data_IF_171145232959
#
_entry.id   IF_171145232959
#
_cell.length_a   1.000
_cell.length_b   1.000
_cell.length_c   1.000
_cell.angle_alpha   90.00
_cell.angle_beta   90.00
_cell.angle_gamma   90.00
#
_symmetry.space_group_name_H-M   'P 1'
#
loop_
_entity.id
_entity.type
_entity.pdbx_description
1 polymer ?
#
# COMPACT_ATOMS: atom_id res chain seq x y z
N UNK A 1 -4.68 -24.29 -9.13
CA UNK A 1 -4.72 -23.66 -10.37
C UNK A 1 -3.37 -23.14 -11.43
N UNK A 2 -3.04 -24.57 -11.83
CA UNK A 2 -2.04 -24.73 -12.70
C UNK A 2 -3.17 -25.13 -14.29
N UNK A 3 -2.28 -24.38 -14.74
CA UNK A 3 -2.44 -24.26 -16.30
C UNK A 3 -3.72 -23.94 -17.32
N UNK A 4 -4.31 -22.87 -16.98
CA UNK A 4 -4.77 -21.75 -18.14
C UNK A 4 -4.56 -20.14 -17.87
N UNK A 5 -4.35 -19.36 -18.80
CA UNK A 5 -3.85 -18.11 -18.91
C UNK A 5 -5.04 -17.58 -17.73
N UNK A 6 -6.92 -18.11 -18.30
CA UNK A 6 -7.86 -18.07 -17.52
C UNK A 6 -7.97 -17.59 -15.78
N UNK A 7 -7.01 -18.45 -15.04
CA UNK A 7 -6.79 -18.81 -13.75
C UNK A 7 -5.91 -17.71 -13.32
N UNK A 8 -5.45 -17.20 -13.96
CA UNK A 8 -3.93 -16.41 -12.74
C UNK A 8 -4.77 -15.53 -11.74
N UNK A 9 -5.72 -14.62 -11.98
CA UNK A 9 -6.42 -14.07 -11.27
C UNK A 9 -8.18 -14.31 -10.83
N UNK A 10 -8.71 -14.53 -10.24
CA UNK A 10 -9.80 -14.20 -9.36
C UNK A 10 -10.08 -13.42 -8.29
N UNK A 11 -11.15 -12.75 -8.31
CA UNK A 11 -11.75 -12.03 -7.02
C UNK A 11 -12.27 -12.51 -5.88
N UNK A 12 -12.16 -12.59 -5.09
CA UNK A 12 -12.29 -13.22 -3.85
C UNK A 12 -13.60 -12.91 -2.73
N UNK A 13 -14.50 -13.09 -2.55
CA UNK A 13 -16.08 -12.22 -2.09
C UNK A 13 -15.13 -12.53 -0.47
N UNK A 14 -15.58 -11.41 0.51
CA UNK A 14 -15.47 -11.40 1.88
C UNK A 14 -16.52 -12.23 2.71
N UNK A 15 -17.40 -12.68 1.80
CA UNK A 15 -18.18 -13.92 2.57
C UNK A 15 -17.00 -15.29 3.06
N UNK A 16 -15.93 -15.58 2.15
CA UNK A 16 -14.58 -16.70 2.39
C UNK A 16 -13.95 -16.53 3.64
N UNK A 17 -14.42 -15.25 4.16
CA UNK A 17 -13.05 -15.09 5.69
C UNK A 17 -13.76 -15.59 6.88
N UNK A 18 -12.60 -16.27 7.10
CA UNK A 18 -13.10 -17.27 8.48
C UNK A 18 -12.46 -16.16 9.62
N UNK A 19 -12.88 -15.71 9.98
CA UNK A 19 -12.76 -15.44 11.72
C UNK A 19 -11.94 -16.04 12.48
N UNK A 20 -12.12 -17.17 12.67
CA UNK A 20 -11.43 -18.36 13.53
C UNK A 20 -10.03 -18.74 12.88
N UNK A 21 -10.24 -18.67 11.70
CA UNK A 21 -8.66 -18.66 11.26
C UNK A 21 -7.73 -17.93 11.66
N UNK A 22 -8.43 -16.65 11.03
CA UNK A 22 -8.08 -15.24 10.80
C UNK A 22 -7.07 -15.06 12.55
N UNK A 23 -8.11 -15.94 14.05
CA UNK A 23 -7.09 -15.37 15.17
C UNK A 23 -6.43 -16.28 14.96
N UNK A 24 -6.10 -17.50 14.31
CA UNK A 24 -5.06 -18.28 14.47
C UNK A 24 -3.93 -18.61 14.17
N UNK A 25 -3.87 -17.33 12.26
CA UNK A 25 -2.97 -17.26 11.37
C UNK A 25 -1.97 -16.48 11.92
N UNK A 26 -0.81 -16.42 11.76
CA UNK A 26 0.47 -15.15 12.40
C UNK A 26 0.62 -14.62 10.97
N UNK A 27 0.27 -12.81 11.21
CA UNK A 27 0.28 -12.12 10.84
C UNK A 27 1.88 -11.37 10.77
N UNK A 28 2.36 -11.35 10.10
CA UNK A 28 3.86 -10.64 9.57
C UNK A 28 3.68 -9.25 8.73
N UNK A 29 4.41 -8.28 9.36
CA UNK A 29 4.46 -7.25 8.71
C UNK A 29 5.59 -6.81 8.46
N UNK A 30 5.96 -6.90 7.01
CA UNK A 30 7.14 -6.32 6.33
C UNK A 30 7.47 -4.34 6.16
N UNK A 31 7.95 -3.66 6.81
CA UNK A 31 8.61 -2.26 6.52
C UNK A 31 9.69 -2.18 6.63
N UNK A 32 10.52 -0.74 6.47
CA UNK A 32 11.45 -1.08 6.31
C UNK A 32 12.44 0.09 7.28
N UNK A 33 13.54 1.03 7.02
CA UNK A 33 14.23 1.98 7.58
C UNK A 33 13.68 3.23 6.31
N UNK A 34 13.98 4.24 7.30
CA UNK A 34 13.17 5.54 6.64
C UNK A 34 13.54 5.44 4.76
N UNK A 35 12.82 5.43 4.37
CA UNK A 35 12.75 5.38 2.73
C UNK A 35 13.73 6.49 2.13
N UNK A 36 14.54 6.14 1.44
CA UNK A 36 15.83 6.99 0.04
C UNK A 36 15.61 6.63 -1.18
N UNK A 37 15.69 7.68 -1.95
CA UNK A 37 16.19 7.17 -3.20
C UNK A 37 16.96 6.12 -4.07
N UNK A 38 17.38 4.93 -3.38
CA UNK A 38 18.25 4.57 -3.59
C UNK A 38 16.98 3.49 -3.99
N UNK A 39 15.53 3.23 -3.07
CA UNK A 39 15.20 2.05 -2.95
C UNK A 39 15.55 1.21 -2.20
N UNK A 40 14.41 0.35 -1.11
CA UNK A 40 14.90 -0.74 -0.37
C UNK A 40 14.42 -2.33 -0.51
N UNK A 41 13.59 -1.89 -1.71
CA UNK A 41 13.15 -3.52 -1.90
C UNK A 41 11.95 -4.26 -1.02
N UNK A 42 11.04 -3.50 -0.36
CA UNK A 42 10.03 -3.71 0.39
C UNK A 42 9.60 -4.96 0.19
N UNK A 43 8.52 -5.29 -1.52
CA UNK A 43 8.04 -5.99 -1.77
C UNK A 43 8.69 -6.66 -2.09
N UNK A 44 9.69 -7.28 -2.83
CA UNK A 44 10.57 -8.37 -3.03
C UNK A 44 11.34 -9.30 -1.57
N UNK A 45 11.42 -8.30 -0.45
CA UNK A 45 11.76 -8.81 0.97
C UNK A 45 10.37 -9.75 1.28
N UNK A 46 8.94 -9.28 1.10
CA UNK A 46 8.14 -9.81 1.77
C UNK A 46 7.14 -10.57 0.96
N UNK A 47 7.46 -10.91 -0.57
CA UNK A 47 7.13 -12.05 -1.56
C UNK A 47 8.33 -13.08 -1.11
N UNK A 48 9.31 -12.87 -1.34
CA UNK A 48 10.51 -13.78 -0.56
C UNK A 48 10.45 -14.43 0.69
N UNK A 49 10.04 -13.54 1.93
CA UNK A 49 9.54 -13.97 3.42
C UNK A 49 8.69 -15.17 2.66
N UNK A 50 7.32 -14.90 1.82
CA UNK A 50 6.29 -16.03 1.61
C UNK A 50 6.48 -17.22 0.58
N UNK A 51 7.78 -17.28 0.08
CA UNK A 51 8.41 -18.26 -0.41
C UNK A 51 9.54 -18.62 0.11
N UNK A 52 9.97 -18.30 1.01
CA UNK A 52 11.06 -19.38 2.29
C UNK A 52 10.35 -19.63 2.85
N UNK A 53 9.52 -19.46 3.62
CA UNK A 53 8.46 -19.89 4.65
C UNK A 53 7.80 -21.41 3.44
N UNK A 54 7.37 -21.44 2.59
CA UNK A 54 6.70 -22.29 1.69
C UNK A 54 7.96 -23.32 1.61
N UNK A 55 9.01 -22.45 1.09
CA UNK A 55 10.48 -23.74 1.31
C UNK A 55 10.26 -24.34 2.60
N UNK A 56 10.81 -24.01 3.46
CA UNK A 56 10.29 -25.23 4.84
C UNK A 56 9.02 -25.70 5.47
N UNK A 57 8.01 -25.99 3.88
CA UNK A 57 7.02 -26.43 4.31
C UNK A 57 5.79 -25.88 5.47
N UNK A 58 5.67 -24.40 5.38
CA UNK A 58 4.82 -23.81 6.17
C UNK A 58 3.77 -23.26 4.98
N UNK A 59 2.56 -22.84 5.42
CA UNK A 59 1.55 -22.50 4.50
C UNK A 59 1.63 -21.22 4.69
N UNK A 60 2.14 -20.21 3.82
CA UNK A 60 2.18 -18.94 3.76
C UNK A 60 1.95 -18.29 2.20
N UNK A 61 1.25 -16.92 2.55
CA UNK A 61 0.36 -16.20 1.74
C UNK A 61 1.02 -14.89 1.85
N UNK A 62 1.19 -14.09 0.60
CA UNK A 62 1.64 -12.58 0.94
C UNK A 62 0.63 -11.90 0.24
N UNK A 63 0.06 -10.63 1.21
CA UNK A 63 -0.80 -9.68 1.20
C UNK A 63 -0.51 -8.28 0.41
N UNK A 64 -0.43 -8.02 -0.84
CA UNK A 64 0.34 -6.42 -1.46
C UNK A 64 -0.57 -5.63 -1.37
N UNK A 65 -0.35 -4.57 -1.66
CA UNK A 65 -1.03 -3.10 -2.65
C UNK A 65 -1.26 -3.49 -4.03
N UNK A 66 -1.92 -3.11 -4.60
CA UNK A 66 -1.84 -2.60 -6.31
C UNK A 66 -1.21 -1.51 -6.90
N UNK A 67 -0.58 -1.64 -7.19
CA UNK A 67 0.35 -0.33 -7.92
C UNK A 67 -0.34 0.75 -8.87
N UNK A 68 -0.14 1.63 -8.34
CA UNK A 68 -0.77 2.93 -9.30
C UNK A 68 0.10 3.04 -10.32
N UNK A 69 -0.26 3.68 -11.27
CA UNK A 69 -0.07 3.70 -12.62
C UNK A 69 1.12 4.98 -12.67
N UNK A 70 1.11 5.89 -11.98
CA UNK A 70 2.04 6.90 -12.18
C UNK A 70 3.14 6.17 -11.50
N UNK A 71 3.29 5.87 -10.00
CA UNK A 71 4.72 5.85 -10.10
C UNK A 71 5.20 4.63 -10.68
N UNK A 72 4.44 3.62 -11.20
CA UNK A 72 4.86 2.49 -12.51
C UNK A 72 5.44 3.41 -13.48
N UNK A 73 5.38 4.12 -13.81
CA UNK A 73 5.84 5.15 -15.23
C UNK A 73 7.19 6.29 -14.45
N UNK A 74 7.19 6.17 -13.43
CA UNK A 74 8.07 7.38 -12.38
C UNK A 74 9.26 6.65 -11.87
N UNK A 75 10.20 7.41 -11.04
CA UNK A 75 11.50 6.77 -10.40
C UNK A 75 11.83 5.24 -9.87
N UNK A 76 9.95 4.97 -8.76
CA UNK A 76 9.89 3.91 -8.20
C UNK A 76 9.83 2.48 -8.91
N UNK A 77 9.06 2.27 -9.95
CA UNK A 77 9.11 1.40 -10.84
C UNK A 77 8.06 0.36 -10.55
N UNK A 78 7.14 -0.52 -10.62
CA UNK A 78 6.38 -1.61 -9.98
C UNK A 78 6.75 -1.88 -9.07
N UNK A 79 5.51 -2.60 -8.31
CA UNK A 79 4.99 -2.84 -7.07
C UNK A 79 4.85 -4.38 -6.77
N UNK A 80 5.35 -5.15 -7.85
CA UNK A 80 5.05 -6.77 -8.04
C UNK A 80 6.16 -7.58 -7.63
N UNK A 81 6.87 -6.75 -6.82
CA UNK A 81 8.16 -7.51 -6.69
C UNK A 81 9.19 -7.57 -7.96
N UNK A 82 10.61 -8.24 -7.83
CA UNK A 82 11.54 -7.81 -8.70
C UNK A 82 12.07 -9.12 -8.78
N UNK A 83 12.79 -9.54 -9.28
CA UNK A 83 13.75 -10.84 -9.73
C UNK A 83 13.00 -11.99 -10.01
N UNK A 84 12.77 -13.10 -9.16
CA UNK A 84 12.89 -14.13 -8.77
C UNK A 84 11.51 -14.08 -7.91
N UNK A 85 11.64 -13.31 -6.81
CA UNK A 85 10.68 -12.63 -5.49
C UNK A 85 9.58 -11.87 -6.35
N UNK A 86 8.92 -12.46 -7.39
CA UNK A 86 7.64 -11.38 -8.03
C UNK A 86 6.35 -11.83 -8.17
N UNK A 87 5.05 -11.48 -8.14
CA UNK A 87 3.64 -12.20 -8.17
C UNK A 87 3.31 -11.15 -9.95
N UNK A 88 2.46 -12.75 -10.19
CA UNK A 88 2.61 -12.72 -11.64
C UNK A 88 0.62 -12.41 -11.85
N UNK A 89 0.40 -11.89 -12.98
CA UNK A 89 1.04 -11.71 -14.00
C UNK A 89 1.78 -10.03 -14.17
N UNK A 90 2.94 -9.96 -13.76
CA UNK A 90 3.67 -8.57 -13.08
C UNK A 90 3.21 -7.64 -14.33
N UNK A 91 3.29 -7.32 -15.21
CA UNK A 91 3.08 -6.56 -16.27
C UNK A 91 1.52 -5.71 -16.23
N UNK A 92 0.98 -7.18 -16.18
CA UNK A 92 -0.99 -6.55 -15.52
C UNK A 92 -1.10 -5.66 -14.69
N UNK A 93 0.01 -6.29 -13.62
CA UNK A 93 -0.63 -5.61 -12.05
C UNK A 93 0.15 -4.36 -12.37
N UNK A 94 1.09 -3.53 -12.80
CA UNK A 94 1.87 -2.94 -12.74
C UNK A 94 0.91 -1.56 -13.52
N UNK A 95 0.16 -2.10 -14.69
CA UNK A 95 -0.80 -1.12 -15.55
C UNK A 95 -1.88 -1.24 -14.85
N UNK A 96 -2.75 -2.00 -15.66
CA UNK A 96 -4.21 -1.90 -15.56
C UNK A 96 -5.03 -3.23 -15.66
N UNK A 97 -4.84 -3.72 -13.43
CA UNK A 97 -4.93 -4.94 -13.17
C UNK A 97 -6.16 -5.58 -13.31
N UNK A 98 -7.31 -5.63 -12.93
CA UNK A 98 -7.99 -5.82 -12.78
C UNK A 98 -9.39 -4.75 -12.82
N UNK A 99 -8.88 -3.92 -12.81
CA UNK A 99 -10.42 -2.04 -13.27
C UNK A 99 -10.27 -1.68 -11.82
N UNK A 100 -10.24 -1.83 -10.80
CA UNK A 100 -10.26 -1.53 -9.22
C UNK A 100 -9.41 0.00 -8.94
N UNK A 101 -8.40 0.50 -9.90
CA UNK A 101 -7.87 1.72 -9.79
C UNK A 101 -9.19 2.30 -10.54
N UNK A 102 -9.61 2.08 -11.92
CA UNK A 102 -10.45 2.84 -12.55
C UNK A 102 -11.65 2.63 -11.64
N UNK A 103 -12.21 2.11 -11.87
CA UNK A 103 -13.38 1.81 -11.07
C UNK A 103 -13.41 2.92 -9.39
N UNK A 104 -12.57 3.11 -9.17
CA UNK A 104 -12.45 4.20 -7.99
C UNK A 104 -11.96 5.67 -8.81
N UNK A 105 -11.33 5.67 -9.92
CA UNK A 105 -11.27 7.03 -10.66
C UNK A 105 -12.26 7.23 -11.19
N UNK A 106 -13.74 6.19 -11.45
CA UNK A 106 -15.12 6.60 -11.55
C UNK A 106 -15.90 7.11 -11.45
N UNK A 107 -15.81 6.35 -9.50
CA UNK A 107 -16.76 6.60 -8.75
C UNK A 107 -16.21 8.19 -8.05
N UNK A 108 -15.01 8.34 -8.14
CA UNK A 108 -14.76 10.13 -7.54
C UNK A 108 -15.44 10.93 -8.67
N UNK A 109 -15.27 10.78 -9.43
CA UNK A 109 -15.14 12.02 -10.54
C UNK A 109 -16.25 11.32 -10.56
N UNK A 110 -17.41 10.76 -10.56
CA UNK A 110 -18.58 10.97 -10.51
C UNK A 110 -19.12 11.44 -9.55
N UNK A 111 -18.60 11.43 -8.62
CA UNK A 111 -19.11 12.41 -7.09
C UNK A 111 -18.63 14.05 -7.44
N UNK A 112 -17.25 14.37 -8.34
CA UNK A 112 -17.07 15.87 -8.75
C UNK A 112 -18.20 16.29 -10.06
N UNK A 113 -18.70 15.46 -10.80
CA UNK A 113 -19.69 15.77 -11.91
C UNK A 113 -21.39 15.94 -11.40
N UNK A 114 -21.37 15.28 -10.45
CA UNK A 114 -22.87 15.12 -9.69
C UNK A 114 -22.93 16.54 -8.92
N UNK A 115 -21.89 16.93 -7.68
CA UNK A 115 -22.13 17.27 -7.38
C UNK A 115 -21.79 19.08 -8.00
N UNK A 116 -21.29 19.47 -8.99
CA UNK A 116 -21.41 20.02 -10.00
C UNK A 116 -22.96 20.53 -10.61
N UNK A 117 -23.19 19.38 -11.07
CA UNK A 117 -24.48 19.36 -11.72
C UNK A 117 -25.54 19.74 -10.58
N UNK A 118 -25.76 19.34 -9.50
CA UNK A 118 -26.15 19.91 -8.27
C UNK A 118 -25.97 21.03 -7.76
N UNK A 119 -24.98 21.60 -8.22
CA UNK A 119 -24.54 23.39 -7.64
C UNK A 119 -25.71 24.11 -8.54
N UNK A 120 -25.06 23.64 -10.14
CA UNK A 120 -25.88 24.49 -10.68
C UNK A 120 -27.10 24.44 -11.07
N UNK A 121 -27.96 23.17 -10.68
CA UNK A 121 -29.47 23.19 -11.14
C UNK A 121 -30.28 24.08 -9.32
N UNK A 122 -29.85 23.69 -8.73
CA UNK A 122 -30.18 24.23 -7.31
C UNK A 122 -29.11 25.77 -7.02
N UNK A 123 -28.66 26.48 -8.08
CA UNK A 123 -28.45 27.86 -7.93
C UNK A 123 -29.71 28.92 -7.87
N UNK A 124 -30.70 28.30 -8.45
CA UNK A 124 -31.93 29.36 -8.81
C UNK A 124 -32.51 29.01 -7.56
N UNK A 125 -32.35 28.55 -6.99
CA UNK A 125 -33.13 27.98 -5.16
C UNK A 125 -31.96 28.79 -4.07
N UNK A 126 -31.24 29.16 -4.61
CA UNK A 126 -30.69 29.98 -3.77
C UNK A 126 -29.35 29.29 -3.15
N UNK A 127 -29.26 27.77 -3.38
CA UNK A 127 -28.03 26.62 -3.26
C UNK A 127 -27.10 26.69 -3.05
N UNK A 128 -25.84 27.14 -2.69
CA UNK A 128 -24.42 26.95 -3.39
C UNK A 128 -23.26 26.59 -1.88
N UNK A 129 -22.42 26.35 -2.28
CA UNK A 129 -21.31 25.89 -1.13
C UNK A 129 -20.30 27.06 -1.30
N UNK A 130 -20.12 27.66 0.44
CA UNK A 130 -18.69 28.69 1.00
C UNK A 130 -17.49 27.92 0.23
N UNK A 131 -17.27 26.52 0.08
CA UNK A 131 -16.36 26.23 -0.23
C UNK A 131 -16.45 24.86 -0.47
N UNK A 132 -15.52 24.40 -1.60
CA UNK A 132 -16.27 23.02 -2.20
C UNK A 132 -14.17 22.22 -1.68
N UNK A 133 -14.62 21.07 -1.07
CA UNK A 133 -13.31 20.16 -0.75
C UNK A 133 -12.95 19.13 -1.90
N UNK A 134 -14.07 19.13 -2.58
CA UNK A 134 -13.91 17.75 -3.47
C UNK A 134 -13.58 18.06 -4.68
N UNK A 135 -12.53 17.33 -5.08
CA UNK A 135 -11.96 17.43 -6.19
C UNK A 135 -11.62 16.22 -7.09
N UNK A 136 -11.15 16.25 -8.43
CA UNK A 136 -10.75 14.99 -9.50
C UNK A 136 -9.57 14.30 -9.32
N UNK A 137 -9.85 12.84 -9.49
CA UNK A 137 -8.50 11.90 -9.51
C UNK A 137 -8.00 11.61 -11.11
N UNK A 138 -7.06 11.28 -11.35
CA UNK A 138 -6.64 10.68 -12.45
C UNK A 138 -5.03 9.83 -12.11
N UNK A 139 -4.79 8.78 -12.51
CA UNK A 139 -3.98 7.56 -12.08
C UNK A 139 -2.66 8.04 -12.84
N UNK A 140 -2.34 8.84 -12.82
CA UNK A 140 -1.21 9.91 -13.75
C UNK A 140 -0.23 10.56 -12.23
N UNK A 141 0.76 11.07 -12.60
CA UNK A 141 1.61 12.00 -11.93
C UNK A 141 1.80 13.68 -13.03
N UNK A 142 0.75 14.45 -12.87
CA UNK A 142 0.83 15.65 -13.70
C UNK A 142 0.71 16.89 -12.48
N UNK A 143 1.42 17.69 -12.68
CA UNK A 143 2.11 18.61 -12.42
C UNK A 143 0.71 19.85 -12.48
N UNK A 144 0.20 19.93 -13.89
CA UNK A 144 0.00 21.36 -14.72
C UNK A 144 -1.95 21.23 -14.49
N UNK A 145 -2.25 19.72 -13.69
CA UNK A 145 -3.48 19.69 -13.22
C UNK A 145 -3.71 20.24 -11.82
N UNK A 146 -2.96 20.41 -11.28
CA UNK A 146 -3.10 20.74 -9.81
C UNK A 146 -4.24 21.71 -9.45
N UNK A 147 -4.19 22.42 -10.17
CA UNK A 147 -5.28 23.94 -9.80
C UNK A 147 -5.50 24.36 -11.63
N UNK A 148 -6.61 24.05 -12.05
CA UNK A 148 -6.94 24.24 -12.87
C UNK A 148 -8.48 24.96 -12.68
N UNK A 149 -9.26 25.92 -13.85
CA UNK A 149 -10.41 26.33 -13.78
C UNK A 149 -11.38 25.50 -14.54
N UNK A 150 -12.68 25.05 -14.22
CA UNK A 150 -13.12 24.15 -14.95
C UNK A 150 -14.78 25.33 -14.54
N UNK A 151 -15.90 24.52 -15.72
CA UNK A 151 -17.20 25.40 -15.95
C UNK A 151 -16.80 26.62 -16.75
N UNK A 152 -16.06 26.96 -17.64
CA UNK A 152 -15.31 27.95 -18.67
C UNK A 152 -16.66 27.85 -19.79
N UNK A 153 -16.76 28.76 -20.36
CA UNK A 153 -17.94 28.99 -21.93
C UNK A 153 -19.08 29.24 -20.93
N UNK A 154 -19.75 28.60 -22.52
CA UNK A 154 -21.34 28.91 -21.98
C UNK A 154 -22.15 28.48 -20.44
N UNK A 155 -23.15 28.99 -20.06
CA UNK A 155 -24.14 28.59 -18.72
C UNK A 155 -24.21 27.32 -18.68
N UNK A 156 -24.12 26.98 -20.00
CA UNK A 156 -24.69 25.13 -19.58
C UNK A 156 -23.63 24.15 -19.07
N UNK A 157 -22.48 24.97 -19.28
CA UNK A 157 -20.86 24.06 -18.90
C UNK A 157 -21.08 24.07 -17.35
N UNK A 158 -22.01 25.03 -16.48
CA UNK A 158 -21.84 24.70 -15.32
C UNK A 158 -21.26 26.14 -14.32
N UNK A 159 -20.80 26.43 -13.43
CA UNK A 159 -20.55 27.13 -12.44
C UNK A 159 -18.93 27.30 -12.48
N UNK A 160 -18.44 28.68 -12.83
CA UNK A 160 -17.15 28.76 -13.38
C UNK A 160 -16.61 28.24 -11.73
N UNK A 161 -15.54 27.74 -11.73
CA UNK A 161 -14.77 27.45 -10.32
C UNK A 161 -13.26 26.68 -10.41
N UNK A 162 -12.29 27.42 -9.52
CA UNK A 162 -11.36 26.48 -9.00
C UNK A 162 -11.56 25.11 -9.03
N UNK A 163 -10.75 24.18 -9.48
CA UNK A 163 -10.70 22.96 -9.23
C UNK A 163 -9.18 22.06 -9.40
N UNK A 164 -8.75 20.86 -9.14
CA UNK A 164 -7.70 20.35 -9.78
C UNK A 164 -7.97 19.27 -9.32
N UNK A 165 -6.84 17.78 -9.89
CA UNK A 165 -6.84 16.62 -10.26
C UNK A 165 -5.74 16.34 -9.26
N UNK A 166 -5.84 14.99 -8.40
CA UNK A 166 -5.02 14.40 -7.36
C UNK A 166 -4.89 13.13 -7.87
N UNK A 167 -3.80 12.89 -7.24
CA UNK A 167 -3.80 11.08 -7.90
C UNK A 167 -4.67 10.07 -7.58
N UNK A 168 -4.98 8.90 -8.16
CA UNK A 168 -6.19 8.10 -7.69
C UNK A 168 -5.81 7.13 -6.23
N UNK A 169 -4.54 6.97 -5.68
CA UNK A 169 -4.46 6.14 -4.64
C UNK A 169 -4.44 8.07 -3.41
N UNK A 170 -4.53 8.95 -3.67
CA UNK A 170 -4.98 9.79 -2.77
C UNK A 170 -6.55 9.73 -2.45
N UNK A 171 -7.17 9.34 -3.57
CA UNK A 171 -9.12 9.27 -3.29
C UNK A 171 -8.82 8.99 -1.86
N UNK A 172 -9.70 9.56 -1.52
CA UNK A 172 -10.95 8.80 0.22
C UNK A 172 -11.18 7.63 -0.53
N UNK A 173 -12.18 7.44 -1.75
CA UNK A 173 -12.48 6.38 -1.84
C UNK A 173 -11.36 5.43 -1.82
N UNK A 174 -10.37 4.92 -2.30
CA UNK A 174 -9.42 4.22 -2.20
C UNK A 174 -9.07 3.98 -0.65
N UNK A 175 -9.25 5.02 0.38
CA UNK A 175 -9.17 4.51 1.63
C UNK A 175 -10.07 3.59 2.30
N UNK A 176 -11.12 4.65 2.12
CA UNK A 176 -12.46 3.88 2.14
C UNK A 176 -12.64 2.60 2.05
N UNK A 177 -12.57 2.03 0.71
CA UNK A 177 -12.33 0.47 0.07
C UNK A 177 -11.52 -0.21 1.04
N UNK A 178 -10.16 0.20 1.14
CA UNK A 178 -9.26 -0.88 1.73
C UNK A 178 -9.67 -0.74 3.37
N UNK A 179 -10.46 0.20 3.45
CA UNK A 179 -10.89 0.10 5.51
C UNK A 179 -11.89 -0.28 5.83
N UNK A 180 -12.62 -1.06 4.61
CA UNK A 180 -14.52 -1.36 4.90
C UNK A 180 -14.45 -2.64 5.06
N UNK A 181 -15.09 -3.58 5.71
CA UNK A 181 -15.50 -4.61 6.60
C UNK A 181 -16.21 -5.36 4.88
N UNK A 182 -17.15 -4.94 4.27
CA UNK A 182 -18.09 -5.50 3.46
C UNK A 182 -19.28 -4.14 2.76
N UNK A 183 -19.93 -4.21 1.55
CA UNK A 183 -20.37 -3.32 1.00
C UNK A 183 -21.28 -2.65 1.51
N UNK A 184 -21.66 -3.10 2.63
CA UNK A 184 -22.49 -1.98 3.87
C UNK A 184 -21.54 -1.06 4.08
N UNK A 185 -21.02 -1.65 5.02
CA UNK A 185 -19.36 -0.78 5.59
C UNK A 185 -19.06 0.11 4.74
N UNK A 186 -18.97 -0.38 3.00
CA UNK A 186 -18.62 0.71 2.07
C UNK A 186 -19.52 1.95 2.06
N UNK A 187 -20.69 1.86 1.53
CA UNK A 187 -21.91 2.72 1.55
C UNK A 187 -21.90 3.84 2.80
N UNK A 188 -22.05 3.19 3.83
CA UNK A 188 -21.83 3.80 4.53
C UNK A 188 -20.86 4.86 4.86
N UNK A 189 -19.59 4.52 5.21
CA UNK A 189 -18.53 5.30 4.83
C UNK A 189 -18.75 6.43 3.26
N UNK A 190 -18.71 6.09 2.21
CA UNK A 190 -18.81 6.74 1.11
C UNK A 190 -20.63 8.37 1.03
N UNK A 191 -21.41 7.54 2.17
CA UNK A 191 -22.29 8.31 2.33
C UNK A 191 -21.55 9.61 3.40
N UNK A 192 -20.59 9.55 4.50
CA UNK A 192 -20.19 10.24 5.10
C UNK A 192 -18.87 11.02 4.86
N UNK A 193 -18.61 10.95 3.12
CA UNK A 193 -17.93 12.06 2.50
C UNK A 193 -17.96 13.23 2.65
N UNK A 194 -16.83 13.93 3.27
CA UNK A 194 -17.37 15.33 3.09
C UNK A 194 -16.75 16.30 2.23
N UNK A 195 -17.99 16.72 1.07
CA UNK A 195 -18.14 17.49 0.10
C UNK A 195 -18.01 19.31 -0.38
N UNK A 196 -18.11 19.44 1.20
CA UNK A 196 -17.77 21.02 1.28
C UNK A 196 -18.62 21.67 2.02
N UNK A 197 -18.93 22.65 2.21
CA UNK A 197 -19.76 23.72 3.57
C UNK A 197 -20.31 24.79 2.57
N UNK A 198 -21.45 24.76 3.31
CA UNK A 198 -22.67 25.41 2.74
C UNK A 198 -22.10 26.78 3.49
N UNK A 199 -22.83 27.73 3.16
CA UNK A 199 -22.85 29.39 3.58
C UNK A 199 -23.11 29.71 5.17
N UNK A 200 -23.75 28.49 5.64
CA UNK A 200 -23.94 28.65 7.08
C UNK A 200 -23.06 27.45 8.00
N UNK A 201 -21.86 27.44 6.82
CA UNK A 201 -21.28 26.29 7.40
C UNK A 201 -21.59 25.18 7.68
N UNK A 202 -22.23 24.75 7.55
CA UNK A 202 -22.61 23.17 7.73
C UNK A 202 -22.22 22.72 6.48
N UNK A 203 -22.18 21.14 6.97
CA UNK A 203 -20.94 20.17 6.21
C UNK A 203 -22.32 19.69 5.38
N UNK A 204 -21.79 19.52 4.02
CA UNK A 204 -22.41 18.79 2.88
C UNK A 204 -21.68 17.63 2.26
N UNK A 205 -22.38 16.15 2.66
CA UNK A 205 -21.58 14.98 2.32
C UNK A 205 -22.19 14.84 0.86
N UNK A 206 -21.74 13.23 0.63
CA UNK A 206 -22.56 12.35 -0.50
C UNK A 206 -23.72 12.14 0.11
N UNK A 207 -24.40 11.88 1.35
CA UNK A 207 -25.05 11.54 1.56
C UNK A 207 -26.35 12.95 1.33
N UNK A 208 -26.05 13.85 1.42
CA UNK A 208 -26.80 15.29 0.71
C UNK A 208 -27.03 15.21 -0.36
N UNK A 209 -26.05 14.94 -0.80
CA UNK A 209 -26.07 14.77 -2.64
C UNK A 209 -27.10 13.67 -3.21
N UNK A 210 -26.95 13.18 -2.19
CA UNK A 210 -28.28 12.03 -2.38
C UNK A 210 -27.47 10.67 -3.44
N UNK A 211 -26.22 10.45 -3.48
CA UNK A 211 -26.01 9.84 -4.48
C UNK A 211 -25.20 8.41 -4.42
N UNK A 212 -25.30 8.20 -2.88
CA UNK A 212 -24.52 6.91 -2.04
C UNK A 212 -24.55 5.48 -3.04
N UNK A 213 -25.87 5.28 -3.34
CA UNK A 213 -25.81 3.74 -3.91
C UNK A 213 -25.25 3.84 -4.91
N UNK A 214 -25.33 4.85 -5.61
CA UNK A 214 -24.90 5.03 -7.16
C UNK A 214 -23.65 4.51 -7.14
N UNK A 215 -22.55 5.51 -6.56
CA UNK A 215 -21.14 5.18 -6.06
C UNK A 215 -20.84 3.91 -5.70
N UNK A 216 -21.64 3.44 -5.07
CA UNK A 216 -21.26 1.95 -4.33
C UNK A 216 -21.41 0.79 -5.46
N UNK A 217 -22.04 1.18 -6.83
CA UNK A 217 -22.69 -0.02 -7.51
C UNK A 217 -21.41 0.07 -8.37
N UNK A 218 -20.67 1.21 -8.68
CA UNK A 218 -19.47 1.07 -9.43
C UNK A 218 -18.11 0.79 -8.79
N UNK A 219 -18.72 0.67 -6.99
CA UNK A 219 -17.64 -0.46 -6.57
C UNK A 219 -17.56 -1.82 -6.30
N UNK A 220 -18.68 -2.33 -7.02
CA UNK A 220 -19.52 -3.70 -6.22
C UNK A 220 -18.23 -4.98 -6.68
N UNK A 221 -17.59 -4.81 -7.69
CA UNK A 221 -16.52 -5.60 -8.09
C UNK A 221 -15.18 -5.20 -7.01
N UNK A 222 -14.91 -4.43 -7.28
CA UNK A 222 -13.57 -3.69 -6.82
C UNK A 222 -13.23 -3.72 -5.27
N UNK A 223 -14.58 -4.32 -4.35
CA UNK A 223 -13.94 -4.50 -3.35
C UNK A 223 -13.67 -5.71 -3.16
N UNK A 224 -13.64 -6.89 -3.99
CA UNK A 224 -13.08 -8.13 -3.65
C UNK A 224 -12.11 -8.20 -3.67
N UNK A 225 -11.21 -8.40 -2.94
CA UNK A 225 -9.71 -8.82 -3.41
C UNK A 225 -9.42 -9.65 -4.56
N UNK A 226 -7.91 -9.45 -5.08
CA UNK A 226 -7.80 -10.34 -6.52
C UNK A 226 -6.38 -11.62 -5.76
N UNK A 227 -6.80 -12.38 -6.02
CA UNK A 227 -6.26 -13.76 -5.57
C UNK A 227 -5.43 -13.58 -6.84
N UNK A 228 -3.56 -14.11 -7.01
CA UNK A 228 -2.85 -13.94 -7.55
C UNK A 228 -1.93 -15.25 -7.35
N UNK A 229 -0.65 -15.12 -8.07
CA UNK A 229 0.25 -16.36 -7.57
C UNK A 229 1.62 -15.12 -7.74
N UNK A 230 2.62 -15.91 -7.38
CA UNK A 230 4.14 -15.67 -7.42
C UNK A 230 4.58 -16.71 -8.75
N UNK A 231 6.18 -16.77 -8.76
CA UNK A 231 6.64 -17.19 -9.74
C UNK A 231 7.05 -18.60 -9.33
N UNK A 232 6.73 -18.52 -8.10
CA UNK A 232 7.18 -20.36 -7.46
C UNK A 232 5.89 -20.71 -7.15
N UNK A 233 4.59 -20.01 -7.81
CA UNK A 233 2.98 -20.95 -7.26
C UNK A 233 2.66 -20.62 -5.76
N UNK A 234 3.21 -19.71 -4.72
CA UNK A 234 2.87 -19.06 -3.50
C UNK A 234 1.75 -17.88 -4.05
N UNK A 235 0.25 -18.48 -2.97
CA UNK A 235 -0.78 -17.38 -3.42
C UNK A 235 -0.63 -16.08 -3.12
N UNK A 236 -0.91 -15.02 -3.87
CA UNK A 236 -0.95 -13.75 -2.87
C UNK A 236 -2.01 -13.09 -3.54
N UNK A 237 -2.77 -12.36 -2.12
CA UNK A 237 -3.66 -11.14 -2.58
C UNK A 237 -3.00 -9.92 -3.07
N UNK A 238 -3.73 -9.29 -3.85
CA UNK A 238 -3.41 -8.25 -4.55
C UNK A 238 -4.53 -7.16 -4.57
N UNK A 239 -4.46 -6.12 -3.61
CA UNK A 239 -6.32 -5.12 -3.60
C UNK A 239 -5.75 -3.67 -3.00
N UNK A 240 -6.19 -2.95 -3.42
CA UNK A 240 -6.19 -1.45 -2.75
C UNK A 240 -4.91 -1.06 -2.88
N UNK A 241 -4.60 0.37 -3.11
CA UNK A 241 -3.37 1.10 -3.38
C UNK A 241 -3.09 2.26 -2.82
N UNK A 242 -3.82 2.31 -1.22
CA UNK A 242 -3.17 3.93 -0.73
C UNK A 242 -1.86 4.45 -0.23
N UNK A 243 -1.53 5.56 -0.82
CA UNK A 243 -0.66 6.02 -0.57
C UNK A 243 -0.29 6.23 1.08
N UNK A 244 0.77 6.63 1.67
CA UNK A 244 0.63 6.40 3.08
C UNK A 244 1.47 7.85 3.32
N UNK A 245 1.90 8.67 2.66
CA UNK A 245 2.22 9.86 2.90
C UNK A 245 0.13 10.73 2.95
N UNK A 246 -0.27 10.59 2.56
CA UNK A 246 -1.84 10.83 2.53
C UNK A 246 -2.42 10.04 3.00
N UNK A 247 -2.81 8.93 2.98
CA UNK A 247 -3.67 7.82 3.73
C UNK A 247 -2.97 6.76 4.23
N UNK A 248 -3.37 5.48 4.72
CA UNK A 248 -2.93 4.14 5.59
C UNK A 248 -1.81 3.93 5.00
N UNK A 249 -1.52 3.15 3.53
CA UNK A 249 -0.69 3.27 2.85
C UNK A 249 -0.57 1.48 2.99
N UNK A 250 -1.77 1.10 3.31
CA UNK A 250 -1.37 -0.87 3.41
C UNK A 250 -2.40 -1.27 2.45
N UNK A 251 -2.37 -2.48 2.17
CA UNK A 251 -4.05 -3.14 1.36
C UNK A 251 -4.80 -3.00 2.20
N UNK A 252 -6.32 -3.70 1.42
CA UNK A 252 -7.28 -3.81 2.07
C UNK A 252 -7.29 -4.70 3.45
N UNK A 253 -8.12 -4.30 4.17
CA UNK A 253 -8.37 -5.34 5.60
C UNK A 253 -9.10 -7.13 5.06
N UNK A 254 -9.85 -6.62 4.15
CA UNK A 254 -10.40 -7.98 3.44
C UNK A 254 -9.34 -8.70 2.84
N UNK A 255 -8.40 -8.32 1.88
CA UNK A 255 -7.19 -8.91 1.64
C UNK A 255 -6.52 -9.80 2.82
N UNK A 256 -5.91 -8.61 3.60
CA UNK A 256 -5.46 -9.44 4.88
C UNK A 256 -5.88 -10.69 5.21
N UNK A 257 -7.30 -10.25 5.55
CA UNK A 257 -8.38 -11.38 6.28
C UNK A 257 -8.40 -12.48 5.60
N UNK A 258 -9.00 -12.02 4.52
CA UNK A 258 -8.71 -13.59 3.57
C UNK A 258 -7.39 -14.09 3.02
N UNK A 259 -6.24 -13.86 3.18
CA UNK A 259 -4.88 -14.27 3.40
C UNK A 259 -4.93 -15.34 4.68
N UNK A 260 -5.12 -14.56 5.61
CA UNK A 260 -5.10 -15.20 6.97
C UNK A 260 -6.69 -16.45 7.09
N UNK A 261 -7.25 -16.39 6.46
CA UNK A 261 -8.31 -17.20 6.19
C UNK A 261 -7.64 -18.83 5.51
N UNK A 262 -6.68 -18.57 4.77
CA UNK A 262 -6.26 -19.95 3.87
C UNK A 262 -5.17 -19.95 4.04
N UNK A 263 -3.94 -19.01 4.87
CA UNK A 263 -2.38 -19.53 5.32
C UNK A 263 -2.56 -19.69 6.55
N UNK A 264 -1.33 -20.01 7.25
CA UNK A 264 -1.26 -20.55 8.54
C UNK A 264 -0.18 -19.12 9.06
N UNK A 265 0.64 -18.14 7.85
CA UNK A 265 1.74 -17.36 7.66
C UNK A 265 1.38 -16.12 6.98
N UNK A 266 0.97 -15.04 7.07
CA UNK A 266 0.37 -13.84 6.28
C UNK A 266 1.34 -13.12 6.09
N UNK A 267 2.41 -12.35 4.94
CA UNK A 267 3.44 -11.92 5.10
C UNK A 267 2.29 -10.33 4.08
N UNK A 268 2.41 -9.54 5.14
CA UNK A 268 1.57 -7.96 4.28
C UNK A 268 3.05 -6.70 4.74
N UNK A 269 2.76 -5.58 3.96
CA UNK A 269 3.92 -4.97 3.73
C UNK A 269 3.21 -3.67 4.41
N UNK A 270 4.24 -1.90 4.61
CA UNK A 270 3.63 -1.08 4.64
C UNK A 270 4.18 -0.39 3.84
N UNK A 271 3.58 1.37 3.60
CA UNK A 271 4.45 2.08 2.66
C UNK A 271 5.44 3.03 3.33
N UNK A 272 6.17 3.28 2.30
CA UNK A 272 7.49 3.78 3.01
C UNK A 272 8.41 3.13 3.98
N UNK A 273 8.83 3.71 5.34
CA UNK A 273 9.53 3.55 6.20
C UNK A 273 8.96 3.05 7.80
N UNK A 274 9.10 2.52 8.58
CA UNK A 274 8.35 2.11 9.88
C UNK A 274 8.05 3.22 10.40
N UNK A 275 8.68 4.76 10.35
CA UNK A 275 8.44 5.87 10.69
C UNK A 275 7.15 6.55 10.43
N UNK A 276 6.83 6.05 9.14
CA UNK A 276 5.23 6.19 8.60
C UNK A 276 3.80 5.32 8.08
N UNK A 277 4.76 4.36 7.20
CA UNK A 277 3.71 3.19 7.09
C UNK A 277 3.32 2.51 8.05
N UNK A 278 4.33 2.05 9.03
CA UNK A 278 4.35 0.92 9.87
C UNK A 278 3.48 1.29 11.02
N UNK A 279 3.48 2.96 11.21
CA UNK A 279 2.98 3.41 12.53
C UNK A 279 1.57 3.69 12.25
N UNK A 280 1.21 3.79 10.57
CA UNK A 280 -0.42 3.70 10.60
C UNK A 280 -0.78 2.46 10.21
N UNK A 281 -0.11 1.62 10.14
CA UNK A 281 -0.78 0.27 9.71
C UNK A 281 -1.40 -0.43 11.51
N UNK A 282 -0.52 0.14 12.45
CA UNK A 282 -0.61 -0.43 13.46
C UNK A 282 -2.30 0.61 14.41
N UNK A 283 -1.46 2.32 14.31
CA UNK A 283 -2.66 2.58 14.70
C UNK A 283 -4.30 2.84 13.78
N UNK A 284 -4.07 2.77 12.27
CA UNK A 284 -5.27 2.70 11.59
C UNK A 284 -6.09 1.47 10.95
N UNK A 285 -4.83 0.48 10.39
CA UNK A 285 -5.64 -0.32 10.02
C UNK A 285 -5.57 -1.71 11.20
N UNK A 286 -4.72 -2.16 11.65
CA UNK A 286 -4.82 -2.64 12.92
C UNK A 286 -5.92 -2.41 14.00
N UNK A 287 -5.91 -1.12 14.52
CA UNK A 287 -7.11 -0.44 15.32
C UNK A 287 -8.85 -0.68 14.70
N UNK A 288 -8.79 -0.77 13.50
CA UNK A 288 -10.14 -0.82 12.48
C UNK A 288 -10.49 -2.07 12.56
N UNK A 289 -9.51 -2.93 12.45
CA UNK A 289 -9.68 -4.42 11.43
C UNK A 289 -9.33 -5.65 12.93
N UNK A 290 -9.01 -5.29 14.36
CA UNK A 290 -8.71 -5.78 15.58
C UNK A 290 -7.39 -7.11 14.66
N UNK A 291 -6.88 -6.98 14.07
CA UNK A 291 -5.22 -7.22 13.49
C UNK A 291 -4.50 -7.08 14.51
N UNK A 292 -3.56 -7.96 14.46
CA UNK A 292 -2.15 -8.48 15.54
C UNK A 292 -1.08 -8.91 14.91
N UNK A 293 -0.32 -8.29 14.19
CA UNK A 293 1.03 -8.69 14.01
C UNK A 293 1.67 -9.51 15.29
N UNK A 294 2.22 -10.63 14.86
CA UNK A 294 3.02 -11.57 15.56
C UNK A 294 4.51 -10.99 15.16
N UNK A 295 4.57 -10.56 14.15
CA UNK A 295 6.77 -10.06 14.30
C UNK A 295 6.27 -8.38 13.36
N UNK A 296 7.59 -8.37 13.28
CA UNK A 296 7.34 -7.40 12.31
C UNK A 296 9.12 -7.18 11.59
N UNK A 297 8.84 -7.12 10.45
CA UNK A 297 10.78 -7.32 9.51
C UNK A 297 10.83 -5.97 9.41
N UNK A 298 12.10 -5.65 9.62
CA UNK A 298 12.44 -4.23 9.00
C UNK A 298 13.88 -4.39 8.19
N UNK A 299 13.46 -4.39 6.75
CA UNK A 299 14.55 -3.81 5.56
C UNK A 299 14.94 -2.91 5.46
N UNK A 300 16.41 -3.81 5.87
CA UNK A 300 17.61 -2.81 5.45
C UNK A 300 18.28 -3.03 4.54
N UNK A 301 19.06 -2.21 3.99
CA UNK A 301 19.75 -2.25 2.77
C UNK A 301 21.27 -1.02 3.07
N UNK A 302 22.62 -1.52 2.93
CA UNK A 302 23.83 -0.93 3.12
C UNK A 302 23.75 0.34 2.62
N UNK A 303 22.89 0.19 1.02
CA UNK A 303 22.87 1.53 0.46
C UNK A 303 21.89 2.41 1.24
N UNK A 304 20.62 2.24 1.63
CA UNK A 304 19.90 2.86 2.18
C UNK A 304 20.66 3.58 3.66
N UNK A 305 21.32 2.87 4.54
CA UNK A 305 21.90 3.50 5.82
C UNK A 305 23.00 4.02 5.32
N UNK A 306 23.74 3.90 4.43
CA UNK A 306 24.81 4.97 3.81
C UNK A 306 24.18 6.59 3.31
N UNK A 307 23.33 6.42 3.03
CA UNK A 307 22.48 7.39 2.59
C UNK A 307 21.81 7.98 3.98
N UNK A 308 21.83 7.52 4.87
CA UNK A 308 21.36 8.18 5.94
C UNK A 308 22.61 8.94 6.85
N UNK A 309 23.68 8.15 6.52
CA UNK A 309 24.98 8.54 7.17
C UNK A 309 25.93 9.78 6.27
N UNK A 310 24.61 10.47 5.09
CA UNK A 310 25.21 11.22 4.65
C UNK A 310 26.50 10.89 3.75
N UNK A 311 26.12 9.62 3.11
CA UNK A 311 26.85 8.91 2.06
C UNK A 311 26.02 9.63 0.63
N UNK A 312 26.31 10.17 -0.43
CA UNK A 312 26.24 10.88 -1.75
C UNK A 312 25.54 9.49 -2.68
N UNK A 313 24.10 10.31 -3.51
CA UNK A 313 23.55 8.70 -4.31
C UNK A 313 24.68 8.50 -5.29
N UNK A 314 25.82 9.26 -5.94
CA UNK A 314 26.79 8.66 -6.88
C UNK A 314 27.55 8.06 -5.92
N UNK A 315 28.12 8.19 -5.45
CA UNK A 315 28.70 7.47 -4.33
C UNK A 315 28.46 5.94 -3.60
N UNK A 316 26.56 6.02 -3.70
CA UNK A 316 26.12 5.23 -2.36
C UNK A 316 26.32 3.48 -2.64
N UNK A 317 27.05 3.24 -4.31
CA UNK A 317 27.83 2.09 -4.24
C UNK A 317 28.98 1.79 -3.88
N UNK A 318 29.67 2.21 -3.37
CA UNK A 318 31.02 2.10 -2.89
C UNK A 318 31.39 1.58 -1.70
N UNK A 319 32.09 1.06 -1.09
CA UNK A 319 32.10 0.62 0.35
C UNK A 319 32.32 1.78 1.19
N UNK A 320 31.27 2.37 2.62
CA UNK A 320 31.85 3.45 3.53
C UNK A 320 31.02 3.06 4.89
N UNK A 321 32.39 2.41 5.31
CA UNK A 321 31.54 1.87 6.55
C UNK A 321 31.57 3.03 7.54
N UNK A 322 32.24 4.40 7.10
CA UNK A 322 31.75 5.08 8.53
C UNK A 322 30.39 5.83 8.52
N UNK A 323 30.01 6.18 6.50
CA UNK A 323 28.27 6.36 6.07
C UNK A 323 27.79 5.37 7.09
N UNK A 324 28.08 3.60 6.83
CA UNK A 324 27.02 3.16 7.13
C UNK A 324 26.80 3.01 9.00
N UNK A 325 27.79 3.33 9.25
CA UNK A 325 27.89 3.24 10.84
C UNK A 325 26.91 4.50 11.40
N UNK A 326 27.19 5.74 10.68
CA UNK A 326 26.50 6.86 11.29
C UNK A 326 24.60 6.38 10.48
N UNK A 327 24.73 5.74 9.50
CA UNK A 327 23.57 5.43 9.32
C UNK A 327 22.85 4.66 10.08
N UNK A 328 23.48 3.55 10.66
CA UNK A 328 22.43 2.42 11.86
C UNK A 328 21.41 3.54 12.64
N UNK A 329 21.77 4.61 13.37
CA UNK A 329 21.31 5.34 13.65
C UNK A 329 19.60 5.31 13.46
N UNK A 330 19.35 5.35 12.03
CA UNK A 330 18.39 5.26 11.54
C UNK A 330 17.24 4.27 11.88
N UNK A 331 18.14 2.84 12.24
CA UNK A 331 17.98 1.56 12.30
C UNK A 331 17.38 1.05 13.76
N UNK A 332 18.19 1.90 14.57
CA UNK A 332 18.12 1.87 15.77
C UNK A 332 16.61 2.21 16.41
N UNK A 333 16.26 3.82 15.70
CA UNK A 333 14.89 4.43 15.85
C UNK A 333 14.24 3.66 15.36
N UNK A 334 13.73 2.95 14.25
CA UNK A 334 12.77 2.29 13.81
C UNK A 334 13.11 0.86 14.80
N UNK A 335 13.54 -0.14 14.76
CA UNK A 335 14.11 -0.91 16.13
C UNK A 335 12.86 -0.30 17.37
N UNK A 336 13.37 0.55 18.11
CA UNK A 336 12.97 1.39 19.44
C UNK A 336 11.14 1.77 19.08
N UNK A 337 10.63 1.99 17.99
CA UNK A 337 9.68 2.69 17.53
C UNK A 337 9.09 1.60 17.81
N UNK A 338 9.05 0.74 16.84
CA UNK A 338 8.72 -0.97 16.41
C UNK A 338 8.35 -1.40 18.14
N UNK A 339 9.76 -1.88 18.68
CA UNK A 339 9.15 -2.61 20.23
C UNK A 339 7.96 -1.52 20.79
N UNK A 340 7.70 0.00 20.93
CA UNK A 340 7.15 1.04 21.31
C UNK A 340 5.93 0.34 21.44
N UNK A 341 5.47 -0.30 19.82
CA UNK A 341 4.43 -1.03 19.65
C UNK A 341 4.13 -2.39 20.16
N UNK A 342 4.70 -2.85 20.92
CA UNK A 342 4.99 -4.31 21.32
C UNK A 342 5.54 -5.00 20.40
N UNK A 343 5.90 -4.97 19.85
CA UNK A 343 6.67 -5.96 18.59
C UNK A 343 7.78 -6.23 18.69
N UNK A 344 7.46 -7.86 18.39
CA UNK A 344 8.83 -8.80 17.81
C UNK A 344 9.47 -8.07 16.45
N UNK A 345 11.11 -7.90 16.84
CA UNK A 345 11.54 -7.23 15.58
C UNK A 345 12.61 -8.28 14.93
N UNK A 346 12.81 -8.29 13.55
CA UNK A 346 13.73 -9.05 13.21
C UNK A 346 14.22 -7.83 12.13
N UNK A 347 15.50 -7.59 11.40
CA UNK A 347 15.90 -7.18 10.27
C UNK A 347 16.29 -7.68 9.09
N UNK A 348 16.06 -7.90 7.89
CA UNK A 348 16.11 -8.42 7.07
C UNK A 348 16.78 -7.51 6.41
N UNK A 349 17.95 -7.95 5.85
CA UNK A 349 19.41 -7.20 5.12
C UNK A 349 19.22 -7.81 3.78
N UNK A 350 18.17 -6.89 2.57
CA UNK A 350 18.16 -6.95 1.33
C UNK A 350 19.76 -6.84 0.70
N UNK A 351 20.38 -7.84 0.54
CA UNK A 351 21.55 -7.81 -0.09
C UNK A 351 20.98 -7.17 -1.66
N UNK A 352 22.36 -6.13 -2.08
CA UNK A 352 22.71 -6.02 -3.57
C UNK A 352 24.00 -6.16 -3.50
N UNK A 353 24.15 -6.48 -5.32
CA UNK A 353 25.44 -7.18 -5.77
C UNK A 353 27.26 -6.51 -5.57
N UNK A 354 26.64 -5.15 -5.01
CA UNK A 354 27.46 -3.89 -4.85
C UNK A 354 28.19 -3.87 -3.19
N UNK A 355 27.32 -4.49 -2.30
CA UNK A 355 27.51 -4.45 -0.69
C UNK A 355 28.92 -5.65 -0.43
N UNK A 356 29.45 -5.40 0.67
CA UNK A 356 30.85 -6.08 0.57
C UNK A 356 30.30 -6.99 2.10
N UNK A 357 31.19 -7.69 2.27
CA UNK A 357 30.96 -8.55 3.31
C UNK A 357 30.79 -8.20 4.73
N UNK A 358 32.21 -7.22 4.38
CA UNK A 358 32.39 -6.44 6.28
C UNK A 358 31.37 -5.10 6.68
N UNK A 359 30.74 -4.66 5.21
CA UNK A 359 29.67 -4.30 5.61
C UNK A 359 27.91 -5.00 6.23
N UNK A 360 27.93 -6.40 5.93
CA UNK A 360 27.14 -7.25 6.00
C UNK A 360 27.21 -7.97 7.58
N UNK A 361 28.62 -7.93 7.60
CA UNK A 361 28.89 -8.52 9.38
C UNK A 361 29.00 -7.13 10.03
N UNK A 362 29.53 -6.04 9.43
CA UNK A 362 28.92 -4.69 10.50
C UNK A 362 27.19 -4.68 10.99
N UNK A 363 26.83 -4.76 10.45
CA UNK A 363 24.79 -4.95 10.69
C UNK A 363 24.87 -6.10 10.79
N UNK A 364 25.55 -7.06 11.14
CA UNK A 364 25.04 -8.64 11.67
C UNK A 364 25.61 -8.34 13.46
N UNK A 365 26.61 -7.91 13.36
CA UNK A 365 27.17 -7.50 14.87
C UNK A 365 26.28 -6.03 15.42
N UNK A 366 26.05 -5.09 14.79
CA UNK A 366 24.77 -4.22 14.91
C UNK A 366 23.54 -4.34 15.69
N UNK A 367 22.73 -5.88 14.95
CA UNK A 367 21.81 -6.14 15.36
C UNK A 367 22.14 -7.28 16.40
N UNK A 368 23.04 -7.63 16.50
CA UNK A 368 22.95 -8.97 18.14
C UNK A 368 22.88 -7.61 18.82
N UNK A 369 24.18 -6.40 18.96
CA UNK A 369 24.17 -5.80 20.02
C UNK A 369 22.44 -5.00 20.51
N UNK A 370 21.42 -4.54 19.73
CA UNK A 370 20.44 -4.67 19.63
C UNK A 370 19.63 -5.27 20.01
N UNK A 371 20.15 -7.05 20.12
CA UNK A 371 19.24 -8.14 20.42
C UNK A 371 18.20 -8.27 19.86
N UNK A 372 18.03 -7.69 18.28
CA UNK A 372 16.87 -8.20 17.54
C UNK A 372 17.87 -9.28 16.45
N UNK A 373 16.68 -9.80 15.93
CA UNK A 373 17.37 -10.91 14.94
C UNK A 373 17.80 -10.72 13.60
N UNK A 374 19.01 -11.18 12.88
CA UNK A 374 19.23 -10.27 11.59
C UNK A 374 19.57 -11.55 10.58
N UNK A 375 18.97 -11.30 9.07
CA UNK A 375 18.78 -12.55 7.95
C UNK A 375 19.15 -11.71 6.75
N UNK A 376 19.80 -12.67 6.35
CA UNK A 376 20.12 -11.90 4.75
C UNK A 376 19.00 -12.12 3.55
N UNK A 377 18.77 -11.68 2.70
CA UNK A 377 17.68 -11.80 2.12
C UNK A 377 18.20 -11.42 0.30
N UNK A 378 18.45 -12.96 0.14
CA UNK A 378 18.66 -12.97 -1.68
C UNK A 378 17.87 -13.34 -2.40
N UNK A 379 16.31 -12.76 -2.27
CA UNK A 379 15.19 -13.41 -2.92
C UNK A 379 15.03 -12.92 -3.86
N UNK A 380 15.71 -11.41 -4.55
CA UNK A 380 16.04 -11.33 -5.67
C UNK A 380 16.47 -12.27 -6.91
N UNK A 381 17.52 -12.41 -6.77
CA UNK A 381 18.11 -13.75 -7.27
C UNK A 381 17.88 -14.95 -6.98
N UNK A 382 17.47 -15.59 -6.12
CA UNK A 382 17.39 -16.84 -5.86
C UNK A 382 15.88 -17.29 -5.29
N UNK A 383 15.33 -16.61 -5.73
CA UNK A 383 13.81 -16.57 -5.15
C UNK A 383 13.54 -17.10 -3.54
N UNK A 384 12.58 -18.11 -3.64
CA UNK A 384 12.64 -18.29 -2.37
C UNK A 384 13.44 -19.34 -1.22
N UNK A 385 14.53 -20.00 -2.06
CA UNK A 385 15.76 -19.98 -1.44
C UNK A 385 16.82 -19.34 -0.80
N UNK A 386 16.46 -18.05 -1.65
CA UNK A 386 17.39 -17.16 -1.35
C UNK A 386 17.02 -15.78 0.46
N UNK A 387 16.07 -16.37 0.62
CA UNK A 387 14.94 -16.56 1.85
C UNK A 387 14.87 -17.58 3.00
N UNK A 388 15.23 -18.85 3.03
CA UNK A 388 15.19 -19.75 3.59
C UNK A 388 15.79 -19.33 5.30
N UNK A 389 17.03 -18.90 5.32
CA UNK A 389 17.55 -18.32 6.75
C UNK A 389 16.61 -17.43 7.23
N UNK A 390 15.76 -16.46 6.46
CA UNK A 390 14.84 -15.12 7.09
C UNK A 390 13.51 -16.19 7.48
N UNK A 391 13.16 -16.87 6.85
CA UNK A 391 12.15 -17.97 7.40
C UNK A 391 12.37 -18.93 8.12
N UNK A 392 13.15 -19.18 8.90
CA UNK A 392 13.90 -19.75 9.91
C UNK A 392 13.19 -19.20 11.27
N UNK A 393 14.02 -17.97 11.19
CA UNK A 393 14.33 -17.07 12.33
C UNK A 393 12.78 -16.68 12.53
#
# INVERSE_FOLDING_TARGET
LVGSEMCIRDRIPEQLIDEEKVKKSNLILVTAITATKAGIGKTTVSIGLALGLNKIGKNAIVALREPSLGPCFGMKGGAAGGGYAQVLPMDKINLHFTGDFHAITSAHNMISALLDNYLYQNQAKGFGLKEILWRRVLDVNDRSLRSIVVGLGPKSNGITQESGFDITPASEIMAILCLSKDVSDLRRRIENILLGFTYDDQPFTVKDLGVAGAITVLLKDAIHPNLVQTTEGTAAFVHGGPFANIAHGCNSILATKLAMSFGDYVITEAGFGADLGAEKFYNIKCRKSGLQPRLTVIVATAQGLKMHGGVSLDRIKEPNMEGLKEGLRNLDKHVRNLRSFGQTVIVAFNKFASDTDEEMELLREHCEQLGVGFAINNAFSEGGEGAVDMARL
#
